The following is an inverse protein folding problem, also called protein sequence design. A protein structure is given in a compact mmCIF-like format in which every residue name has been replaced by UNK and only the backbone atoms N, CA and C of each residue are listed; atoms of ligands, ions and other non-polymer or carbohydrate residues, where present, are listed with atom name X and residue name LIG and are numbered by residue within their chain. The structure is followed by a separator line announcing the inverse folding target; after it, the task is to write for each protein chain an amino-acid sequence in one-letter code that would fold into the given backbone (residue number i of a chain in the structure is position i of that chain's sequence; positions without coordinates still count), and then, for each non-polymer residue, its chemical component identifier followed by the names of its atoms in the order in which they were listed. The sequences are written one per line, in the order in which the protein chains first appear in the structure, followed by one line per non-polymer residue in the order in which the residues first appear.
data_IF_011091576883
#
_entry.id   IF_011091576883
#
_cell.length_a   1.000
_cell.length_b   1.000
_cell.length_c   1.000
_cell.angle_alpha   90.00
_cell.angle_beta   90.00
_cell.angle_gamma   90.00
#
_symmetry.space_group_name_H-M   'P 1'
#
loop_
_entity.id
_entity.type
_entity.pdbx_description
1 polymer ?
#
# COMPACT_ATOMS: atom_id res chain seq x y z
N UNK A 1 -15.43 -58.62 13.25
CA UNK A 1 -14.31 -57.95 13.97
C UNK A 1 -14.13 -56.79 13.71
N UNK A 2 -15.21 -55.87 14.32
CA UNK A 2 -15.11 -54.55 14.09
C UNK A 2 -14.86 -53.78 15.68
N UNK A 3 -13.88 -53.97 16.42
CA UNK A 3 -13.63 -53.04 17.11
C UNK A 3 -13.83 -51.47 16.38
N UNK A 4 -14.35 -50.70 17.14
CA UNK A 4 -14.59 -49.45 18.03
C UNK A 4 -13.39 -48.69 17.48
N UNK A 5 -13.44 -48.02 16.32
CA UNK A 5 -12.90 -46.56 15.90
C UNK A 5 -13.57 -45.73 17.18
N UNK A 6 -12.74 -45.87 18.03
CA UNK A 6 -13.38 -44.80 19.09
C UNK A 6 -13.75 -43.82 19.05
N UNK A 7 -15.35 -43.37 18.90
CA UNK A 7 -15.72 -41.84 19.11
C UNK A 7 -15.02 -40.85 19.06
N UNK A 8 -14.03 -40.27 20.27
CA UNK A 8 -13.19 -39.80 20.23
C UNK A 8 -12.28 -39.48 19.99
N UNK A 9 -11.67 -40.26 19.52
CA UNK A 9 -10.61 -40.88 18.16
C UNK A 9 -11.04 -40.05 16.97
N UNK A 10 -11.86 -40.13 16.30
CA UNK A 10 -12.57 -39.40 15.29
C UNK A 10 -13.16 -37.88 15.74
N UNK A 11 -13.68 -37.33 17.01
CA UNK A 11 -13.42 -36.24 17.24
C UNK A 11 -12.47 -35.42 17.22
N UNK A 12 -11.14 -35.74 17.94
CA UNK A 12 -10.34 -35.19 17.92
C UNK A 12 -9.37 -35.26 16.26
N UNK A 13 -9.39 -36.33 15.55
CA UNK A 13 -9.38 -36.01 14.19
C UNK A 13 -10.19 -35.14 13.68
N UNK A 14 -11.02 -35.12 13.42
CA UNK A 14 -11.81 -33.89 12.99
C UNK A 14 -11.87 -32.56 13.41
N UNK A 15 -11.35 -32.73 15.21
CA UNK A 15 -11.33 -30.72 15.37
C UNK A 15 -9.79 -30.38 15.02
N UNK A 16 -8.63 -31.60 14.84
CA UNK A 16 -7.47 -31.15 14.56
C UNK A 16 -7.50 -30.59 12.94
N UNK A 17 -8.23 -31.45 12.08
CA UNK A 17 -7.93 -30.93 10.17
C UNK A 17 -8.86 -29.94 10.47
N UNK A 18 -10.54 -29.23 11.42
CA UNK A 18 -10.62 -28.27 11.31
C UNK A 18 -10.22 -26.90 11.58
N UNK A 19 -9.20 -27.40 13.10
CA UNK A 19 -7.90 -26.11 12.95
C UNK A 19 -7.29 -25.99 11.86
N UNK A 20 -6.28 -26.87 11.01
CA UNK A 20 -5.77 -26.63 10.47
C UNK A 20 -6.45 -25.63 9.06
N UNK A 21 -7.42 -25.92 8.75
CA UNK A 21 -8.56 -25.43 7.93
C UNK A 21 -8.52 -24.59 8.12
N UNK A 22 -9.06 -23.74 9.42
CA UNK A 22 -9.54 -22.66 9.51
C UNK A 22 -8.25 -21.70 9.56
N UNK A 23 -6.84 -22.51 10.03
CA UNK A 23 -5.84 -21.45 9.84
C UNK A 23 -5.34 -21.32 8.47
N UNK A 24 -5.36 -21.72 7.94
CA UNK A 24 -5.19 -21.69 6.15
C UNK A 24 -6.05 -20.86 5.96
N UNK A 25 -7.06 -21.05 6.23
CA UNK A 25 -8.24 -20.10 5.76
C UNK A 25 -8.07 -19.01 6.03
N UNK A 26 -7.64 -18.63 7.28
CA UNK A 26 -7.04 -17.16 8.12
C UNK A 26 -6.14 -16.73 7.62
N UNK A 27 -5.00 -17.45 7.00
CA UNK A 27 -4.03 -16.78 6.37
C UNK A 27 -4.37 -16.25 5.37
N UNK A 28 -5.23 -16.89 4.36
CA UNK A 28 -5.61 -16.35 2.94
C UNK A 28 -6.22 -15.17 2.99
N UNK A 29 -7.09 -14.81 4.10
CA UNK A 29 -7.99 -13.95 4.44
C UNK A 29 -7.37 -12.61 4.80
N UNK A 30 -6.28 -13.13 5.40
CA UNK A 30 -5.38 -12.23 6.09
C UNK A 30 -4.49 -11.30 5.07
N UNK A 31 -3.79 -12.39 3.83
CA UNK A 31 -3.27 -12.30 2.74
C UNK A 31 -4.05 -11.09 2.20
N UNK A 32 -4.93 -11.13 1.65
CA UNK A 32 -5.82 -10.62 0.99
C UNK A 32 -6.01 -9.18 1.58
N UNK A 33 -6.40 -9.17 2.69
CA UNK A 33 -6.40 -7.86 3.75
C UNK A 33 -5.15 -7.11 3.60
N UNK A 34 -4.02 -7.65 3.18
CA UNK A 34 -2.96 -6.96 3.18
C UNK A 34 -2.55 -6.44 2.10
N UNK A 35 -2.80 -7.27 0.98
CA UNK A 35 -2.75 -6.78 -0.06
C UNK A 35 -3.69 -5.34 -0.88
N UNK A 36 -4.83 -5.92 -0.36
CA UNK A 36 -5.74 -4.33 -0.48
C UNK A 36 -5.74 -3.42 -0.05
N UNK A 37 -4.87 -3.56 1.93
CA UNK A 37 -4.68 -2.36 2.07
C UNK A 37 -3.22 -1.15 1.65
N UNK A 38 -2.35 -2.10 0.82
CA UNK A 38 -1.34 -2.29 0.21
C UNK A 38 -1.11 -1.29 -1.09
N UNK A 39 -2.65 -1.88 -1.87
CA UNK A 39 -3.20 -1.50 -2.98
C UNK A 39 -3.91 -0.04 -3.01
N UNK A 40 -4.55 0.43 -1.93
CA UNK A 40 -5.10 1.42 -1.26
C UNK A 40 -4.02 2.58 -1.23
N UNK A 41 -2.77 1.88 -0.33
CA UNK A 41 -2.14 2.57 -0.20
C UNK A 41 -1.02 3.96 -1.09
N UNK A 42 -1.05 2.22 -2.22
CA UNK A 42 -0.54 2.94 -3.60
C UNK A 42 -1.54 3.93 -4.65
N UNK A 43 -2.85 3.57 -4.26
CA UNK A 43 -3.60 4.81 -4.97
C UNK A 43 -3.56 6.16 -4.30
N UNK A 44 -3.37 5.54 -2.93
CA UNK A 44 -3.52 7.32 -2.04
C UNK A 44 -2.22 7.68 -2.09
N UNK A 45 -1.14 7.41 -2.43
CA UNK A 45 0.08 8.00 -2.55
C UNK A 45 0.36 8.16 -4.45
N UNK A 46 -0.39 7.72 -5.10
CA UNK A 46 -0.49 8.31 -6.66
C UNK A 46 -1.31 9.83 -6.91
N UNK A 47 -2.33 9.71 -5.87
CA UNK A 47 -3.18 10.76 -5.94
C UNK A 47 -2.27 11.97 -5.18
N UNK A 48 -1.92 11.51 -3.96
CA UNK A 48 -0.58 12.50 -3.51
C UNK A 48 0.43 13.13 -4.56
N UNK A 49 1.05 12.17 -5.22
CA UNK A 49 1.69 12.89 -6.44
C UNK A 49 1.45 13.28 -7.20
N UNK A 50 0.09 13.43 -7.98
CA UNK A 50 -0.83 13.76 -9.09
C UNK A 50 -1.20 15.34 -8.12
N UNK A 51 -1.66 15.67 -6.79
CA UNK A 51 -1.99 16.47 -6.54
C UNK A 51 -0.74 17.74 -6.36
N UNK A 52 0.25 16.98 -5.86
CA UNK A 52 1.29 18.02 -6.13
C UNK A 52 2.15 18.19 -7.30
N UNK A 53 1.65 17.66 -8.01
CA UNK A 53 2.14 18.08 -9.84
C UNK A 53 1.27 19.38 -10.18
N UNK A 54 0.05 19.07 -9.94
CA UNK A 54 -0.90 19.89 -10.51
C UNK A 54 -0.99 21.25 -9.65
N UNK A 55 -0.57 21.45 -8.22
CA UNK A 55 -0.47 22.62 -7.11
C UNK A 55 0.59 23.15 -7.07
N UNK A 56 2.10 22.31 -7.64
CA UNK A 56 3.18 22.97 -6.60
C UNK A 56 3.69 22.86 -8.23
N UNK A 57 4.03 21.44 -8.52
CA UNK A 57 5.44 21.36 -10.00
C UNK A 57 4.97 21.98 -11.10
N UNK A 58 3.26 22.35 -11.83
CA UNK A 58 3.27 22.82 -12.85
C UNK A 58 3.31 24.26 -12.87
N UNK A 59 3.38 24.85 -11.83
CA UNK A 59 3.28 26.36 -11.51
C UNK A 59 5.20 26.99 -11.46
N UNK A 60 5.55 26.16 -10.74
CA UNK A 60 7.28 26.17 -10.60
C UNK A 60 7.79 25.85 -11.95
N UNK A 61 7.46 24.42 -12.50
CA UNK A 61 7.81 24.87 -14.23
C UNK A 61 7.35 25.74 -15.15
N UNK A 62 6.45 26.42 -14.97
CA UNK A 62 5.80 27.60 -16.08
C UNK A 62 7.02 28.85 -15.69
N UNK A 63 7.13 28.95 -14.36
CA UNK A 63 7.77 29.84 -13.70
C UNK A 63 9.41 30.10 -13.99
N UNK A 64 9.85 28.34 -14.37
CA UNK A 64 11.40 28.47 -14.48
C UNK A 64 11.65 28.56 -16.09
N UNK A 65 12.57 29.03 -16.09
CA UNK A 65 13.74 29.69 -17.77
C UNK A 65 13.33 28.40 -18.56
N UNK A 66 13.75 27.13 -17.67
CA UNK A 66 14.70 25.72 -18.23
C UNK A 66 13.38 24.59 -18.08
N UNK A 67 12.43 25.36 -17.42
CA UNK A 67 11.37 24.41 -17.37
C UNK A 67 11.68 23.37 -16.51
N UNK A 68 12.16 23.27 -15.82
CA UNK A 68 13.18 21.75 -14.26
C UNK A 68 12.44 22.90 -13.25
N UNK A 69 12.82 21.79 -12.33
CA UNK A 69 12.82 21.70 -10.61
C UNK A 69 14.10 21.90 -10.45
N UNK A 70 14.81 22.76 -9.79
CA UNK A 70 16.04 22.61 -8.60
C UNK A 70 15.98 21.56 -7.87
N UNK A 71 17.12 20.98 -6.94
CA UNK A 71 17.55 20.15 -6.24
C UNK A 71 16.13 20.65 -5.08
N UNK A 72 16.14 22.01 -4.66
CA UNK A 72 15.50 21.86 -3.32
C UNK A 72 13.81 22.23 -4.00
N UNK A 73 13.86 22.29 -4.92
CA UNK A 73 12.06 22.41 -5.54
C UNK A 73 11.71 20.82 -5.41
N UNK A 74 12.33 19.77 -5.71
CA UNK A 74 12.51 18.70 -6.31
C UNK A 74 12.35 17.77 -4.46
N UNK A 75 12.98 18.48 -3.42
CA UNK A 75 13.15 18.08 -2.75
C UNK A 75 11.77 18.39 -2.10
N UNK A 76 11.06 19.41 -2.10
CA UNK A 76 9.79 19.92 -1.42
C UNK A 76 8.68 19.60 -2.40
N UNK A 77 8.82 18.96 -3.45
CA UNK A 77 7.74 18.28 -4.24
C UNK A 77 7.47 17.13 -3.58
N UNK A 78 8.61 16.32 -3.25
CA UNK A 78 8.65 14.61 -3.07
C UNK A 78 8.27 15.42 -1.22
N UNK A 79 8.70 16.03 -0.40
CA UNK A 79 7.42 16.36 0.96
C UNK A 79 6.13 16.87 0.44
N UNK A 80 5.77 17.45 -0.59
CA UNK A 80 3.96 17.71 -0.83
C UNK A 80 3.35 16.23 -1.23
N UNK A 81 4.16 15.27 -2.02
CA UNK A 81 3.92 14.74 -2.31
C UNK A 81 3.60 13.41 -0.89
N UNK A 82 3.93 13.11 -0.60
CA UNK A 82 4.41 12.34 0.60
C UNK A 82 3.07 12.69 1.87
N UNK A 83 2.69 14.33 1.66
CA UNK A 83 1.82 14.74 3.21
C UNK A 83 0.75 14.51 2.64
N UNK A 84 0.32 14.69 0.91
CA UNK A 84 -0.50 14.78 0.53
C UNK A 84 -0.72 13.00 0.09
N UNK A 85 0.00 12.11 -0.28
CA UNK A 85 -0.71 10.95 0.15
C UNK A 85 -1.14 10.51 1.57
N UNK A 86 -0.29 10.84 2.89
CA UNK A 86 -0.73 10.63 3.58
C UNK A 86 -2.11 10.74 3.79
N UNK A 87 -2.49 12.23 3.31
CA UNK A 87 -3.99 12.73 3.92
C UNK A 87 -5.23 12.20 2.80
N UNK A 88 -4.44 11.80 2.02
CA UNK A 88 -5.31 10.73 1.25
C UNK A 88 -5.43 9.23 1.58
N UNK A 89 -4.78 8.89 2.09
CA UNK A 89 -4.62 7.74 3.02
C UNK A 89 -5.72 7.74 4.27
N UNK A 90 -5.56 8.59 5.34
CA UNK A 90 -6.46 8.84 6.11
C UNK A 90 -7.76 9.40 6.08
N UNK A 91 -8.08 9.58 4.82
CA UNK A 91 -9.69 9.80 4.25
C UNK A 91 -10.25 8.55 3.82
N UNK A 92 -9.28 7.50 3.64
CA UNK A 92 -9.65 6.60 3.36
C UNK A 92 -9.43 5.37 4.52
N UNK A 93 -9.13 5.22 5.77
CA UNK A 93 -8.99 4.64 6.59
C UNK A 93 -7.62 3.82 6.37
N UNK A 94 -6.50 4.78 5.48
CA UNK A 94 -5.29 3.51 5.47
C UNK A 94 -4.49 4.51 5.78
N UNK A 95 -2.93 3.45 7.10
CA UNK A 95 -2.09 4.14 7.03
C UNK A 95 -0.97 3.91 5.96
N UNK A 96 -0.69 5.11 5.45
CA UNK A 96 -0.03 5.07 3.82
C UNK A 96 1.67 4.65 4.16
N UNK A 97 1.97 4.95 5.37
CA UNK A 97 3.29 4.89 5.75
C UNK A 97 3.39 3.44 6.49
N UNK A 98 2.52 3.00 6.97
CA UNK A 98 2.33 1.55 7.88
C UNK A 98 2.60 0.69 7.01
N UNK A 99 1.73 0.93 5.42
CA UNK A 99 1.28 -0.35 4.79
C UNK A 99 2.34 -0.14 3.29
N UNK A 100 3.34 0.74 3.26
CA UNK A 100 4.36 1.10 2.01
C UNK A 100 5.37 0.53 2.91
N UNK A 101 5.64 1.09 4.25
CA UNK A 101 6.98 1.20 4.98
C UNK A 101 7.60 2.72 4.62
N UNK A 102 8.16 2.57 5.65
CA UNK A 102 8.65 4.47 5.48
C UNK A 102 10.03 4.49 4.51
N UNK A 103 10.70 3.63 4.29
CA UNK A 103 12.01 3.61 3.69
C UNK A 103 11.56 3.23 2.35
N UNK A 104 10.36 3.28 1.76
CA UNK A 104 10.55 2.85 0.51
C UNK A 104 8.99 3.59 -0.22
N UNK A 105 8.58 4.83 0.26
CA UNK A 105 7.80 5.74 0.10
C UNK A 105 8.88 6.44 -0.79
N UNK A 106 9.64 6.88 -1.21
CA UNK A 106 10.55 8.28 -1.70
C UNK A 106 10.75 7.04 -3.06
N UNK A 107 11.35 5.75 -2.50
CA UNK A 107 11.24 4.52 -4.09
C UNK A 107 10.34 4.74 -5.08
N UNK A 108 8.61 4.56 -4.01
CA UNK A 108 7.58 4.48 -4.79
C UNK A 108 7.32 5.84 -5.55
N UNK A 109 7.26 7.06 -4.87
CA UNK A 109 7.11 8.37 -5.35
C UNK A 109 8.05 8.31 -7.15
N UNK A 110 9.23 8.29 -6.77
CA UNK A 110 10.43 7.99 -8.01
C UNK A 110 9.72 7.30 -9.24
N UNK A 111 9.23 6.09 -8.58
CA UNK A 111 8.74 5.26 -9.55
C UNK A 111 7.56 5.79 -10.43
N UNK A 112 6.34 5.96 -9.23
CA UNK A 112 5.19 7.03 -9.77
C UNK A 112 5.10 7.75 -10.82
N UNK A 113 6.18 9.03 -10.37
CA UNK A 113 6.75 10.19 -10.96
C UNK A 113 7.33 9.45 -13.01
N UNK A 114 8.09 8.21 -12.64
CA UNK A 114 8.87 7.65 -13.90
C UNK A 114 7.48 7.00 -14.70
N UNK A 115 6.85 6.60 -14.47
CA UNK A 115 5.49 5.75 -14.83
C UNK A 115 4.76 7.02 -15.30
N UNK A 116 4.62 8.52 -14.96
CA UNK A 116 3.70 9.43 -15.52
C UNK A 116 4.20 10.18 -16.47
N UNK A 117 5.48 10.17 -16.49
CA UNK A 117 6.12 10.68 -17.33
C UNK A 117 6.54 9.43 -18.95
N UNK A 118 6.23 8.59 -18.88
CA UNK A 118 6.07 7.43 -19.85
C UNK A 118 4.72 6.89 -20.22
N UNK A 119 3.77 7.99 -19.75
CA UNK A 119 2.70 7.83 -20.22
C UNK A 119 2.22 8.51 -21.08
#
# INVERSE_FOLDING_TARGET
MSQLVSEPALTTLGAVLGGLWAFFKASDWYQRARDNRFAEALNALEAGVQQTYDVYVRAVKEASADGKLSSEERRRARELARDAAIAFGRTRGVDVIGSIGHDYIDLWITKLVKQRKAA
#
